data_IF_906209824146
#
_entry.id   IF_906209824146
#
_cell.length_a   1.000
_cell.length_b   1.000
_cell.length_c   1.000
_cell.angle_alpha   90.00
_cell.angle_beta   90.00
_cell.angle_gamma   90.00
#
_symmetry.space_group_name_H-M   'P 1'
#
loop_
_entity.id
_entity.type
_entity.pdbx_description
1 polymer ?
#
# COMPACT_ATOMS: atom_id res chain seq x y z
N UNK A 1 7.37 13.24 4.51
CA UNK A 1 7.16 12.50 5.95
C UNK A 1 7.75 13.33 7.17
N UNK A 2 8.17 13.68 7.22
CA UNK A 2 8.86 14.19 8.45
C UNK A 2 8.08 15.26 9.01
N UNK A 3 7.28 15.85 8.05
CA UNK A 3 6.35 17.44 8.30
C UNK A 3 4.99 16.54 9.04
N UNK A 4 4.52 15.57 8.49
CA UNK A 4 3.45 14.82 9.20
C UNK A 4 3.46 14.23 10.65
N UNK A 5 4.87 13.80 10.92
CA UNK A 5 5.39 13.39 11.89
C UNK A 5 5.42 14.16 13.01
N UNK A 6 6.40 14.87 12.94
CA UNK A 6 6.18 16.02 13.61
C UNK A 6 5.25 16.92 13.97
N UNK A 7 4.18 17.02 12.96
CA UNK A 7 2.62 17.49 13.45
C UNK A 7 1.98 16.56 14.48
N UNK A 8 2.00 14.71 14.27
CA UNK A 8 1.60 14.32 14.81
C UNK A 8 2.09 14.34 16.73
N UNK A 9 3.36 14.16 16.46
CA UNK A 9 3.86 14.20 17.66
C UNK A 9 3.83 15.15 18.22
N UNK A 10 3.26 16.21 17.44
CA UNK A 10 2.97 18.15 18.55
C UNK A 10 1.49 18.23 19.27
N UNK A 11 0.58 16.60 18.87
CA UNK A 11 -0.73 16.50 19.16
C UNK A 11 -0.65 15.74 20.29
N UNK A 12 0.69 15.11 20.79
CA UNK A 12 0.30 13.94 21.74
C UNK A 12 -0.87 14.26 23.19
N UNK A 13 -0.52 15.27 23.49
CA UNK A 13 -1.19 16.16 24.76
C UNK A 13 -2.88 16.71 24.35
N UNK A 14 -3.06 16.21 22.80
CA UNK A 14 -4.33 16.73 22.32
C UNK A 14 -5.43 16.27 22.77
N UNK A 15 -5.15 14.93 23.43
CA UNK A 15 -6.37 14.42 23.46
C UNK A 15 -7.35 13.34 22.22
N UNK A 16 -6.82 13.85 20.83
CA UNK A 16 -6.77 13.78 19.51
C UNK A 16 -6.25 11.88 19.38
N UNK A 17 -7.08 11.58 18.96
CA UNK A 17 -6.49 10.00 18.19
C UNK A 17 -5.89 10.62 16.45
N UNK A 18 -4.38 10.65 15.94
CA UNK A 18 -4.21 10.36 15.03
C UNK A 18 -4.55 9.08 14.17
N UNK A 19 -5.44 9.09 13.09
CA UNK A 19 -6.14 8.16 12.20
C UNK A 19 -4.49 8.59 10.82
N UNK A 20 -4.19 7.27 10.60
CA UNK A 20 -3.03 7.16 9.52
C UNK A 20 -3.85 6.96 8.16
N UNK A 21 -3.21 7.40 7.32
CA UNK A 21 -3.95 7.25 6.39
C UNK A 21 -3.89 5.74 4.97
N UNK A 22 -2.64 4.86 5.72
CA UNK A 22 -2.74 3.69 5.44
C UNK A 22 -1.74 2.61 6.10
N UNK A 23 -0.93 3.22 7.29
CA UNK A 23 0.18 1.90 7.40
C UNK A 23 -0.86 2.10 9.01
N UNK A 24 -2.12 1.19 9.30
CA UNK A 24 -2.74 0.42 10.16
C UNK A 24 -3.32 -0.36 10.20
N UNK A 25 -3.25 -1.65 10.79
CA UNK A 25 -4.41 -2.81 10.74
C UNK A 25 -5.62 -2.62 9.79
N UNK A 26 -6.68 -1.64 10.99
CA UNK A 26 -7.87 -1.79 10.48
C UNK A 26 -7.93 -1.09 9.25
N UNK A 27 -7.14 -0.10 9.27
CA UNK A 27 -7.39 0.47 7.45
C UNK A 27 -6.81 -0.24 6.46
N UNK A 28 -6.00 -1.48 6.49
CA UNK A 28 -5.37 -2.07 5.46
C UNK A 28 -6.89 -3.45 5.56
N UNK A 29 -7.14 -3.72 6.61
CA UNK A 29 -8.68 -4.39 6.76
C UNK A 29 -9.83 -4.07 6.16
N UNK A 30 -10.12 -2.38 6.35
CA UNK A 30 -10.97 -1.85 5.59
C UNK A 30 -10.48 -1.88 3.81
N UNK A 31 -9.84 -1.33 3.80
CA UNK A 31 -9.51 -1.57 2.11
C UNK A 31 -9.35 -2.66 0.97
N UNK A 32 -9.17 -3.92 2.24
CA UNK A 32 -9.54 -5.32 1.34
C UNK A 32 -10.80 -5.65 1.01
N UNK A 33 -11.91 -4.64 2.14
CA UNK A 33 -13.36 -4.80 1.23
C UNK A 33 -13.42 -4.91 -0.43
N UNK A 34 -13.00 -3.68 -1.06
CA UNK A 34 -13.01 -3.94 -2.02
C UNK A 34 -12.58 -4.52 -3.22
N UNK A 35 -11.87 -5.64 -2.79
CA UNK A 35 -11.53 -6.41 -3.27
C UNK A 35 -12.07 -7.65 -2.83
N UNK A 36 -12.78 -7.82 -1.67
CA UNK A 36 -13.76 -8.90 -1.31
C UNK A 36 -15.14 -8.54 -2.05
N UNK A 37 -15.33 -7.69 -2.80
CA UNK A 37 -16.67 -6.79 -3.35
C UNK A 37 -16.52 -7.62 -4.86
N UNK A 38 -15.07 -7.04 -5.31
CA UNK A 38 -14.94 -7.24 -6.68
C UNK A 38 -14.74 -9.36 -6.87
N UNK A 39 -13.95 -9.83 -5.96
CA UNK A 39 -14.29 -11.17 -6.09
C UNK A 39 -15.60 -12.16 -5.88
N UNK A 40 -16.49 -11.46 -4.95
CA UNK A 40 -17.77 -11.81 -4.79
C UNK A 40 -18.60 -11.58 -6.31
N UNK A 41 -18.20 -10.57 -6.98
CA UNK A 41 -18.80 -10.13 -8.29
C UNK A 41 -18.33 -11.09 -9.20
N UNK A 42 -17.00 -10.98 -9.17
CA UNK A 42 -16.45 -11.59 -10.44
C UNK A 42 -15.43 -13.09 -9.87
N UNK A 43 -15.88 -14.14 -9.68
CA UNK A 43 -15.22 -15.17 -9.03
C UNK A 43 -13.99 -15.92 -9.79
N UNK A 44 -13.99 -15.82 -11.01
CA UNK A 44 -13.18 -16.27 -12.15
C UNK A 44 -12.31 -15.24 -12.83
N UNK A 45 -11.47 -14.51 -11.50
CA UNK A 45 -10.64 -13.92 -11.91
C UNK A 45 -9.00 -14.52 -11.93
N UNK A 46 -8.32 -14.46 -12.21
CA UNK A 46 -7.14 -15.03 -12.28
C UNK A 46 -5.84 -13.90 -11.40
N UNK A 47 -6.09 -13.13 -12.09
CA UNK A 47 -5.28 -11.64 -11.30
C UNK A 47 -5.64 -10.57 -11.20
N UNK A 48 -4.99 -9.96 -9.69
CA UNK A 48 -5.76 -8.66 -9.18
C UNK A 48 -4.74 -7.73 -9.25
N UNK A 49 -4.86 -6.12 -10.25
CA UNK A 49 -3.68 -5.40 -10.49
C UNK A 49 -4.31 -3.99 -8.79
N UNK A 50 -3.37 -3.64 -8.36
CA UNK A 50 -4.14 -2.31 -7.64
C UNK A 50 -2.56 -1.47 -7.79
N UNK A 51 -3.04 -0.14 -7.69
CA UNK A 51 -1.89 1.01 -7.47
C UNK A 51 -0.99 1.13 -6.12
N UNK A 52 0.15 1.53 -6.40
CA UNK A 52 0.54 1.29 -4.92
C UNK A 52 1.65 2.72 -4.38
N UNK A 53 0.89 3.25 -3.24
CA UNK A 53 1.70 4.39 -2.71
C UNK A 53 1.75 3.58 -1.30
N UNK A 54 1.35 4.17 -0.33
CA UNK A 54 1.78 3.26 1.15
C UNK A 54 1.55 2.44 0.87
N UNK A 55 0.97 1.22 0.31
CA UNK A 55 0.39 0.31 0.71
C UNK A 55 -0.24 -0.43 1.19
N UNK A 56 -1.44 0.73 1.80
CA UNK A 56 -2.86 0.16 2.24
C UNK A 56 -3.85 -0.53 1.49
N UNK A 57 -4.21 0.00 0.51
CA UNK A 57 -5.02 -0.63 -0.53
C UNK A 57 -4.29 -1.79 -0.92
N UNK A 58 -3.23 -1.74 -1.30
CA UNK A 58 -2.59 -3.05 -2.17
C UNK A 58 -2.53 -4.25 -1.41
N UNK A 59 -2.29 -3.76 0.29
CA UNK A 59 -2.07 -4.93 1.30
C UNK A 59 -3.67 -5.68 1.44
N UNK A 60 -4.92 -5.04 1.48
CA UNK A 60 -5.98 -5.31 1.69
C UNK A 60 -6.27 -6.54 0.60
N UNK A 61 -5.84 -5.74 -0.60
CA UNK A 61 -6.62 -6.99 -1.55
C UNK A 61 -5.37 -7.84 -1.74
N UNK A 62 -4.14 -7.64 -1.07
CA UNK A 62 -3.32 -8.97 -1.45
C UNK A 62 -3.80 -10.42 -0.46
N UNK A 63 -3.91 -9.39 0.41
CA UNK A 63 -4.99 -10.84 1.61
C UNK A 63 -5.93 -11.45 1.21
N UNK A 64 -7.18 -10.62 0.59
CA UNK A 64 -8.31 -10.86 -0.29
C UNK A 64 -7.76 -12.28 -1.39
N UNK A 65 -6.90 -11.97 -2.50
CA UNK A 65 -6.36 -12.47 -3.42
C UNK A 65 -5.33 -13.84 -2.78
N UNK A 66 -4.77 -14.10 -2.15
CA UNK A 66 -4.37 -14.68 -1.50
C UNK A 66 -5.19 -15.91 -1.22
N UNK A 67 -6.28 -16.00 -0.38
CA UNK A 67 -7.52 -16.67 0.22
C UNK A 67 -8.62 -16.94 -1.57
N UNK A 68 -8.25 -16.43 -2.21
CA UNK A 68 -8.61 -16.77 -3.38
C UNK A 68 -8.12 -17.79 -4.65
N UNK A 69 -6.72 -17.66 -4.32
CA UNK A 69 -5.54 -18.37 -4.89
C UNK A 69 -5.31 -17.54 -6.11
N UNK A 70 -5.67 -16.31 -6.14
CA UNK A 70 -5.11 -15.42 -6.96
C UNK A 70 -3.77 -14.69 -7.10
N UNK A 71 -3.00 -14.01 -8.12
CA UNK A 71 -2.47 -13.52 -8.26
C UNK A 71 -2.17 -12.38 -8.44
N UNK A 72 -1.27 -11.54 -7.66
CA UNK A 72 -1.53 -9.27 -7.37
C UNK A 72 -0.21 -8.96 -7.88
N UNK A 73 -0.31 -7.92 -8.45
CA UNK A 73 0.91 -7.16 -8.95
C UNK A 73 0.28 -5.41 -8.62
N UNK A 74 1.45 -4.71 -7.74
CA UNK A 74 1.42 -3.69 -7.60
C UNK A 74 1.66 -2.72 -8.66
N UNK A 75 1.18 -1.62 -8.89
CA UNK A 75 1.48 -0.81 -9.53
C UNK A 75 2.34 0.91 -9.41
N UNK A 76 2.91 1.17 -9.73
CA UNK A 76 3.57 2.39 -9.37
C UNK A 76 4.20 3.29 -10.81
N UNK A 77 3.75 4.45 -10.31
CA UNK A 77 4.50 5.75 -11.68
C UNK A 77 6.48 5.41 -11.26
N UNK A 78 6.73 5.16 -12.71
CA UNK A 78 8.33 5.07 -12.43
C UNK A 78 9.08 6.04 -11.89
N UNK A 79 8.68 7.55 -12.01
CA UNK A 79 9.34 8.42 -11.30
C UNK A 79 8.79 8.53 -9.86
N UNK A 80 8.17 7.56 -9.30
CA UNK A 80 7.76 7.59 -7.24
C UNK A 80 7.66 6.06 -7.22
N UNK A 81 8.79 5.16 -7.64
CA UNK A 81 9.16 3.66 -7.56
C UNK A 81 9.67 3.28 -6.41
N UNK A 82 9.28 4.18 -5.10
CA UNK A 82 9.73 3.27 -4.15
C UNK A 82 9.39 2.30 -3.46
N UNK A 83 8.36 2.10 -4.10
CA UNK A 83 7.76 0.29 -3.49
C UNK A 83 8.75 -0.43 -4.32
N UNK A 84 8.68 -0.29 -5.54
CA UNK A 84 9.59 -1.40 -6.33
C UNK A 84 10.84 -1.45 -6.15
N UNK A 85 11.83 0.23 -5.79
CA UNK A 85 13.13 -0.28 -4.98
C UNK A 85 13.20 -0.93 -3.39
N UNK A 86 11.97 -0.76 -3.09
CA UNK A 86 11.91 -1.68 -1.22
C UNK A 86 11.75 -3.11 -1.30
N UNK A 87 10.54 -3.55 -2.60
CA UNK A 87 10.76 -4.91 -2.94
C UNK A 87 12.13 -5.49 -3.50
N UNK A 88 12.83 -4.94 -3.85
CA UNK A 88 13.73 -5.35 -4.54
C UNK A 88 15.09 -5.77 -3.51
N UNK A 89 15.40 -4.87 -2.47
CA UNK A 89 15.57 -4.40 -1.70
C UNK A 89 15.59 -5.26 -0.46
N UNK A 90 14.43 -6.09 -0.36
CA UNK A 90 13.89 -6.41 0.90
C UNK A 90 13.98 -5.75 2.11
N UNK A 91 14.13 -4.34 2.00
CA UNK A 91 13.72 -3.81 3.41
C UNK A 91 13.19 -2.11 2.29
N UNK A 92 12.10 -1.33 3.06
CA UNK A 92 12.18 -0.17 2.85
C UNK A 92 13.12 0.82 2.51
N UNK A 93 12.98 1.21 0.98
CA UNK A 93 13.99 2.35 0.67
C UNK A 93 13.08 3.81 1.21
N UNK A 94 14.13 4.70 1.26
CA UNK A 94 13.74 6.12 1.20
C UNK A 94 13.04 6.58 -0.05
N UNK A 95 11.93 6.95 0.47
CA UNK A 95 11.06 7.73 -1.06
C UNK A 95 12.04 8.88 -1.51
N UNK A 96 12.16 8.83 -2.92
CA UNK A 96 12.82 9.28 -3.84
C UNK A 96 11.72 10.71 -4.33
N UNK A 97 12.59 11.82 -4.19
CA UNK A 97 11.37 12.97 -4.93
C UNK A 97 10.50 13.33 -5.68
N UNK A 98 9.49 11.96 -5.69
CA UNK A 98 8.73 11.98 -7.13
C UNK A 98 8.05 12.88 -8.01
N UNK A 99 7.82 12.67 -9.15
CA UNK A 99 7.33 13.39 -9.99
C UNK A 99 6.25 12.67 -10.92
N UNK A 100 4.92 13.04 -10.40
CA UNK A 100 3.80 11.97 -10.76
C UNK A 100 2.56 13.16 -10.33
N UNK A 101 1.36 12.84 -11.81
CA UNK A 101 0.91 13.40 -11.92
C UNK A 101 -0.28 12.44 -10.87
N UNK A 102 0.31 11.45 -10.45
CA UNK A 102 -0.58 10.58 -9.53
C UNK A 102 -0.23 10.88 -8.04
N UNK A 103 -0.89 11.73 -7.93
CA UNK A 103 -0.96 12.93 -5.85
C UNK A 103 -0.76 11.70 -5.34
N UNK A 104 -2.02 11.18 -5.39
CA UNK A 104 -2.27 10.37 -4.23
C UNK A 104 -1.17 8.95 -3.60
N UNK A 105 -0.59 8.57 -4.85
CA UNK A 105 0.77 7.64 -4.80
C UNK A 105 2.19 8.00 -4.26
N UNK A 106 1.95 9.49 -3.95
CA UNK A 106 3.54 9.96 -3.75
C UNK A 106 3.57 10.00 -2.18
N UNK A 107 3.35 8.48 -1.55
CA UNK A 107 3.96 7.93 -0.11
C UNK A 107 4.59 7.13 0.02
N UNK A 108 5.56 6.83 1.13
CA UNK A 108 6.37 5.69 1.51
C UNK A 108 5.27 4.46 2.40
N UNK A 109 6.01 3.24 2.11
CA UNK A 109 5.39 2.30 2.21
C UNK A 109 5.76 2.14 4.09
N UNK A 110 4.62 1.81 4.86
CA UNK A 110 4.64 1.32 6.19
C UNK A 110 5.51 0.04 6.56
N UNK A 111 5.46 0.15 7.98
CA UNK A 111 5.90 -0.49 8.87
C UNK A 111 4.52 -2.36 8.75
N UNK A 112 3.56 -1.33 8.91
CA UNK A 112 2.55 -2.84 8.33
C UNK A 112 2.65 -3.03 7.10
N UNK A 113 1.99 -2.75 6.20
CA UNK A 113 2.11 -2.70 4.62
C UNK A 113 2.95 -3.39 3.60
N UNK A 114 4.27 -2.87 4.10
CA UNK A 114 5.17 -3.54 3.33
C UNK A 114 5.50 -5.62 3.60
N UNK A 115 5.49 -5.66 4.91
CA UNK A 115 5.86 -6.89 4.85
C UNK A 115 4.77 -8.11 4.36
N UNK A 116 3.10 -7.56 4.42
CA UNK A 116 2.50 -8.14 3.77
C UNK A 116 2.29 -7.98 2.25
N UNK A 117 3.00 -7.11 1.46
CA UNK A 117 3.16 -6.54 -0.06
C UNK A 117 4.76 -7.60 -0.25
N UNK A 118 5.85 -7.97 0.42
CA UNK A 118 6.82 -8.81 0.63
C UNK A 118 6.62 -10.57 0.38
N UNK A 119 5.35 -10.90 1.30
CA UNK A 119 5.00 -11.79 0.87
C UNK A 119 3.59 -12.43 0.39
N UNK A 120 2.70 -11.62 -0.44
CA UNK A 120 1.93 -11.79 -1.06
C UNK A 120 1.95 -11.14 -3.02
N UNK A 121 2.96 -10.15 -2.52
CA UNK A 121 2.91 -9.78 -4.58
C UNK A 121 3.67 -10.86 -5.43
N UNK A 122 3.67 -11.13 -6.39
CA UNK A 122 4.35 -11.49 -7.46
C UNK A 122 5.13 -10.77 -7.90
N UNK A 123 4.74 -9.57 -8.23
CA UNK A 123 5.44 -8.41 -8.48
C UNK A 123 5.15 -6.82 -8.51
N UNK A 124 6.31 -5.60 -8.56
CA UNK A 124 5.44 -4.34 -8.70
C UNK A 124 5.75 -3.89 -10.44
N UNK A 125 4.84 -3.39 -10.92
CA UNK A 125 5.14 -3.10 -12.39
C UNK A 125 5.18 -1.41 -12.14
N UNK A 126 6.26 -0.73 -13.04
CA UNK A 126 6.44 0.48 -13.25
C UNK A 126 5.59 1.31 -14.82
N UNK A 127 4.93 2.44 -14.61
CA UNK A 127 4.39 3.19 -15.23
C UNK A 127 4.77 4.50 -15.93
#
# INVERSE_FOLDING_TARGET
MAAREAFVASQQDSGRTFIPPYNHDWIVAGQGTAALELVQAQPQLDVLVAPLGGGGLLSGTSIVARQHGMKVFGVEPELAADGFASLDAGVIQPAMPPISICDGLLTSLGSVTFPLLQQHLEAILLV
#
